data_IF_547051614259
#
_entry.id   IF_547051614259
#
_cell.length_a   1.000
_cell.length_b   1.000
_cell.length_c   1.000
_cell.angle_alpha   90.00
_cell.angle_beta   90.00
_cell.angle_gamma   90.00
#
_symmetry.space_group_name_H-M   'P 1'
#
loop_
_entity.id
_entity.type
_entity.pdbx_description
1 polymer ?
#
# COMPACT_ATOMS: atom_id res chain seq x y z
N UNK A 1 37.61 -36.95 14.68
CA UNK A 1 36.20 -37.83 15.12
C UNK A 1 35.83 -36.68 16.15
N UNK A 2 36.59 -36.11 17.20
CA UNK A 2 36.27 -35.04 17.96
C UNK A 2 35.53 -33.31 17.34
N UNK A 3 36.27 -32.88 16.28
CA UNK A 3 36.10 -31.95 15.71
C UNK A 3 34.36 -31.89 15.03
N UNK A 4 34.35 -32.99 14.23
CA UNK A 4 32.90 -33.22 14.07
C UNK A 4 31.68 -33.70 14.89
N UNK A 5 31.92 -33.59 15.80
CA UNK A 5 30.91 -34.04 17.07
C UNK A 5 30.70 -32.90 17.40
N UNK A 6 32.02 -31.83 17.80
CA UNK A 6 31.44 -30.46 18.13
C UNK A 6 30.90 -29.16 16.89
N UNK A 7 31.16 -29.42 15.67
CA UNK A 7 30.27 -28.92 14.44
C UNK A 7 28.86 -29.48 14.52
N UNK A 8 28.54 -30.43 14.32
CA UNK A 8 27.75 -30.94 14.60
C UNK A 8 26.67 -30.73 15.59
N UNK A 9 27.37 -30.60 17.46
CA UNK A 9 26.77 -29.94 18.16
C UNK A 9 26.50 -28.75 17.92
N UNK A 10 27.07 -27.84 17.56
CA UNK A 10 27.01 -26.42 17.40
C UNK A 10 25.50 -25.78 16.44
N UNK A 11 25.41 -27.08 15.12
CA UNK A 11 24.65 -26.87 14.25
C UNK A 11 23.02 -26.86 14.65
N UNK A 12 23.16 -27.85 15.78
CA UNK A 12 22.06 -28.32 16.14
C UNK A 12 21.21 -27.43 17.55
N UNK A 13 22.42 -26.76 17.91
CA UNK A 13 21.95 -25.53 19.35
C UNK A 13 21.55 -24.47 18.15
N UNK A 14 22.27 -23.94 17.41
CA UNK A 14 21.65 -22.97 16.35
C UNK A 14 20.67 -23.34 15.39
N UNK A 15 20.52 -24.10 15.67
CA UNK A 15 18.91 -24.55 14.66
C UNK A 15 17.52 -24.67 15.39
N UNK A 16 17.99 -25.50 16.85
CA UNK A 16 16.76 -25.16 18.10
C UNK A 16 16.81 -23.72 18.83
N UNK A 17 17.73 -23.02 18.54
CA UNK A 17 17.44 -21.68 19.03
C UNK A 17 16.50 -21.06 17.56
N UNK A 18 16.96 -21.41 16.91
CA UNK A 18 16.14 -20.13 15.38
C UNK A 18 15.28 -20.33 15.76
N UNK A 19 14.82 -21.84 15.56
CA UNK A 19 13.26 -22.52 15.75
C UNK A 19 12.43 -21.72 16.63
N UNK A 20 13.15 -21.67 18.23
CA UNK A 20 12.57 -21.23 18.92
C UNK A 20 12.51 -19.79 19.28
N UNK A 21 13.30 -19.00 18.60
CA UNK A 21 12.84 -17.56 18.09
C UNK A 21 11.77 -17.68 17.66
N UNK A 22 12.17 -17.93 16.06
CA UNK A 22 10.83 -18.06 14.97
C UNK A 22 9.46 -18.20 15.71
N UNK A 23 9.24 -19.52 16.72
CA UNK A 23 8.39 -20.11 17.00
C UNK A 23 7.89 -19.19 18.22
N UNK A 24 8.35 -18.39 19.17
CA UNK A 24 7.68 -17.52 20.19
C UNK A 24 7.77 -16.03 19.34
N UNK A 25 8.72 -15.16 18.64
CA UNK A 25 8.96 -14.15 18.42
C UNK A 25 7.50 -13.20 18.24
N UNK A 26 6.85 -11.89 18.53
CA UNK A 26 5.39 -12.06 18.58
C UNK A 26 5.14 -11.07 17.17
N UNK A 27 6.35 -10.78 16.21
CA UNK A 27 6.41 -10.15 15.39
C UNK A 27 7.14 -11.45 13.70
N UNK A 28 6.62 -12.87 14.40
CA UNK A 28 7.40 -13.51 13.28
C UNK A 28 6.84 -13.48 11.83
N UNK A 29 7.56 -13.37 10.64
CA UNK A 29 7.11 -13.16 9.36
C UNK A 29 6.27 -14.63 9.11
N UNK A 30 5.09 -14.57 8.44
CA UNK A 30 4.63 -16.04 7.92
C UNK A 30 6.04 -16.90 6.80
N UNK A 31 5.58 -17.86 7.73
CA UNK A 31 6.73 -18.98 6.57
C UNK A 31 5.49 -18.92 5.02
N UNK A 32 4.87 -18.73 4.86
CA UNK A 32 3.92 -18.79 3.49
C UNK A 32 3.49 -17.05 3.21
N UNK A 33 3.58 -16.67 1.94
CA UNK A 33 3.72 -15.25 1.70
C UNK A 33 2.19 -15.73 0.65
N UNK A 34 1.00 -14.86 1.40
CA UNK A 34 -0.04 -15.05 0.79
C UNK A 34 -0.33 -13.70 -0.07
N UNK A 35 -0.14 -14.09 -1.35
CA UNK A 35 -0.24 -12.80 -2.00
C UNK A 35 -1.96 -11.64 -2.18
N UNK A 36 -2.80 -12.80 -1.62
CA UNK A 36 -3.94 -11.98 -1.34
C UNK A 36 -4.10 -11.77 -0.05
N UNK A 37 -3.52 -11.76 0.97
CA UNK A 37 -3.38 -11.12 2.15
C UNK A 37 -3.23 -9.89 2.23
N UNK A 38 -4.21 -9.26 2.99
CA UNK A 38 -4.33 -7.11 2.79
C UNK A 38 -3.40 -6.89 3.94
N UNK A 39 -2.53 -6.41 3.61
CA UNK A 39 -1.62 -5.68 4.33
C UNK A 39 -2.42 -5.05 5.19
N UNK A 40 -2.02 -4.08 6.41
CA UNK A 40 -2.90 -2.96 7.48
C UNK A 40 -3.12 -1.70 6.21
N UNK A 41 -3.99 -1.46 6.45
CA UNK A 41 -4.23 0.35 5.50
C UNK A 41 -4.14 -0.31 3.90
N UNK A 42 -4.34 -1.65 3.64
CA UNK A 42 -4.63 -1.60 1.88
C UNK A 42 -5.85 -2.36 2.32
N UNK A 43 -6.77 -2.24 0.97
CA UNK A 43 -7.78 -2.29 0.40
C UNK A 43 -7.72 -3.23 -0.90
N UNK A 44 -8.70 -4.23 -1.34
CA UNK A 44 -9.05 -5.11 -2.44
C UNK A 44 -9.88 -4.27 -3.36
N UNK A 45 -9.67 -3.76 -4.44
CA UNK A 45 -10.91 -3.42 -5.50
C UNK A 45 -12.19 -3.78 -5.02
N UNK A 46 -12.22 -5.01 -5.10
CA UNK A 46 -13.67 -5.29 -4.62
C UNK A 46 -14.36 -4.62 -3.75
N UNK A 47 -14.25 -4.22 -2.89
CA UNK A 47 -14.13 -3.54 -1.33
C UNK A 47 -14.33 -2.16 -2.17
N UNK A 48 -13.98 -1.70 -2.79
CA UNK A 48 -13.63 -0.15 -2.89
C UNK A 48 -14.80 -0.16 -4.17
N UNK A 49 -14.97 -1.03 -5.11
CA UNK A 49 -16.06 -0.99 -5.95
C UNK A 49 -17.71 -0.62 -5.46
N UNK A 50 -17.86 -1.04 -3.96
CA UNK A 50 -18.98 -0.88 -3.31
C UNK A 50 -18.89 0.68 -2.85
N UNK A 51 -17.78 1.37 -2.92
CA UNK A 51 -18.07 2.74 -2.16
C UNK A 51 -18.06 3.53 -3.31
N UNK A 52 -17.21 2.49 -4.63
CA UNK A 52 -17.46 3.43 -6.27
C UNK A 52 -19.06 3.48 -6.63
N UNK A 53 -19.98 2.66 -6.13
CA UNK A 53 -21.35 2.54 -6.31
C UNK A 53 -22.00 3.53 -5.75
N UNK A 54 -21.42 3.92 -4.74
CA UNK A 54 -22.67 4.65 -3.56
C UNK A 54 -22.08 6.39 -4.51
N UNK A 55 -20.84 6.69 -4.95
CA UNK A 55 -20.21 7.55 -5.37
C UNK A 55 -19.58 7.66 -3.82
N UNK A 56 -19.12 7.02 -2.77
CA UNK A 56 -18.67 7.40 -1.82
C UNK A 56 -16.82 6.96 -1.67
N UNK A 57 -16.06 7.77 -2.48
CA UNK A 57 -14.70 7.39 -2.79
C UNK A 57 -14.10 8.36 -3.33
N UNK A 58 -12.99 8.63 -2.81
CA UNK A 58 -12.07 9.91 -3.21
C UNK A 58 -10.63 8.99 -3.87
N UNK A 59 -9.99 8.97 -5.30
CA UNK A 59 -9.36 8.51 -5.83
C UNK A 59 -8.01 9.73 -5.94
N UNK A 60 -6.94 8.81 -5.70
CA UNK A 60 -5.06 9.48 -5.55
C UNK A 60 -4.44 8.58 -6.59
N UNK A 61 -4.08 9.26 -7.65
CA UNK A 61 -2.98 8.49 -8.28
C UNK A 61 -1.72 8.86 -7.70
N UNK A 62 -0.79 7.89 -7.50
CA UNK A 62 0.32 8.39 -6.76
C UNK A 62 1.90 7.90 -7.95
N UNK A 63 0.89 7.74 -9.20
CA UNK A 63 2.14 7.83 -10.25
C UNK A 63 2.53 9.02 -10.69
N UNK A 64 3.85 8.94 -11.55
CA UNK A 64 4.46 10.05 -11.71
C UNK A 64 3.36 10.88 -12.97
N UNK A 65 3.07 12.04 -13.21
CA UNK A 65 2.73 12.90 -13.85
C UNK A 65 2.64 12.50 -15.15
N UNK A 66 3.43 12.14 -15.96
CA UNK A 66 3.32 11.71 -17.10
C UNK A 66 2.24 9.99 -17.04
N UNK A 67 2.46 9.28 -16.50
CA UNK A 67 1.61 8.20 -16.43
C UNK A 67 -0.17 8.87 -15.82
N UNK A 68 -0.14 9.38 -15.24
CA UNK A 68 -1.09 10.33 -15.03
C UNK A 68 -1.86 11.25 -16.01
N UNK A 69 -1.18 11.73 -17.15
CA UNK A 69 -1.73 12.41 -18.32
C UNK A 69 -2.02 11.03 -19.31
N UNK A 70 -1.47 10.16 -19.22
CA UNK A 70 -1.90 9.18 -20.60
C UNK A 70 -2.73 8.69 -19.78
N UNK A 71 -3.78 8.83 -18.83
CA UNK A 71 -4.82 8.03 -18.42
C UNK A 71 -4.99 8.02 -16.85
N UNK A 72 -6.04 8.16 -16.29
CA UNK A 72 -6.41 8.09 -14.76
C UNK A 72 -7.46 7.59 -14.19
N UNK A 73 -7.93 6.88 -13.07
CA UNK A 73 -9.33 6.68 -12.92
C UNK A 73 -10.08 8.15 -12.68
N UNK A 74 -11.33 8.19 -13.11
CA UNK A 74 -12.25 9.67 -13.40
C UNK A 74 -12.23 9.84 -12.48
N UNK A 75 -12.08 11.19 -12.51
CA UNK A 75 -11.90 11.70 -10.97
C UNK A 75 -10.57 11.84 -9.34
N UNK A 76 -9.79 11.40 -10.45
CA UNK A 76 -8.56 10.60 -9.55
C UNK A 76 -8.29 12.10 -9.05
N UNK A 77 -7.19 12.55 -8.15
CA UNK A 77 -6.24 13.79 -7.63
C UNK A 77 -4.96 12.94 -8.01
N UNK A 78 -4.18 13.66 -8.58
CA UNK A 78 -2.49 13.55 -8.85
C UNK A 78 -2.00 13.68 -7.71
N UNK A 79 -1.05 13.19 -6.98
CA UNK A 79 -0.48 12.87 -5.44
C UNK A 79 0.14 12.36 -5.68
N UNK A 80 1.71 12.86 -5.82
CA UNK A 80 3.33 11.90 -5.92
C UNK A 80 4.63 12.51 -5.73
N UNK A 81 4.99 11.22 -4.80
CA UNK A 81 6.19 11.86 -4.07
C UNK A 81 7.38 12.31 -5.12
N UNK A 82 7.28 12.06 -6.15
CA UNK A 82 8.18 12.31 -7.15
C UNK A 82 8.70 13.68 -7.83
N UNK A 83 7.38 14.69 -7.46
CA UNK A 83 7.11 15.33 -8.16
C UNK A 83 7.00 16.61 -6.38
N UNK A 84 7.02 17.82 -6.60
CA UNK A 84 6.89 18.89 -5.04
C UNK A 84 5.56 18.42 -4.44
N UNK A 85 5.32 17.68 -3.66
CA UNK A 85 3.86 17.14 -3.33
C UNK A 85 3.28 18.18 -2.92
N UNK A 86 4.30 19.53 -2.28
CA UNK A 86 3.01 20.46 -2.29
C UNK A 86 2.04 21.24 -2.82
N UNK A 87 3.08 21.46 -4.08
CA UNK A 87 2.84 22.12 -5.42
C UNK A 87 1.66 21.58 -6.11
N UNK A 88 1.86 19.77 -5.91
CA UNK A 88 0.26 18.99 -6.15
C UNK A 88 -0.79 19.68 -5.11
N UNK A 89 -0.72 19.14 -4.09
CA UNK A 89 -1.59 19.49 -2.65
C UNK A 89 -2.36 20.92 -2.75
N UNK A 90 -1.59 22.05 -2.59
CA UNK A 90 -2.28 23.10 -2.81
C UNK A 90 -3.48 23.19 -3.46
N UNK A 91 -2.90 22.94 -4.64
CA UNK A 91 -4.23 23.91 -5.24
C UNK A 91 -6.12 22.62 -4.96
N UNK A 92 -5.61 21.64 -4.53
CA UNK A 92 -7.05 20.87 -4.25
C UNK A 92 -7.13 20.50 -3.10
N UNK A 93 -6.51 20.99 -2.28
CA UNK A 93 -6.13 20.96 -0.75
C UNK A 93 -7.74 21.29 0.35
N UNK A 94 -8.52 22.33 -0.72
CA UNK A 94 -9.85 22.81 0.26
C UNK A 94 -10.90 21.82 -0.37
N UNK A 95 -10.98 20.41 -1.61
CA UNK A 95 -11.96 20.41 -2.02
C UNK A 95 -11.43 18.46 -1.31
N UNK A 96 -10.28 18.28 -0.87
CA UNK A 96 -9.83 16.98 -0.54
C UNK A 96 -9.97 17.02 1.36
N UNK A 97 -10.21 18.40 1.64
CA UNK A 97 -10.47 18.58 2.84
C UNK A 97 -11.67 18.76 3.25
N UNK A 98 -12.90 18.72 2.40
CA UNK A 98 -14.31 18.82 2.35
C UNK A 98 -14.77 17.37 1.74
N UNK A 99 -13.90 16.66 1.58
CA UNK A 99 -14.67 15.03 1.69
C UNK A 99 -13.91 14.38 2.79
N UNK A 100 -13.26 14.75 3.60
CA UNK A 100 -12.38 13.96 4.24
C UNK A 100 -13.18 13.38 5.33
N UNK A 101 -14.62 13.07 5.14
CA UNK A 101 -15.49 11.59 5.98
C UNK A 101 -15.27 10.88 4.44
N UNK A 102 -15.10 11.04 3.31
CA UNK A 102 -14.93 9.45 2.61
C UNK A 102 -14.16 8.75 2.55
N UNK A 103 -13.66 7.55 2.25
CA UNK A 103 -12.67 6.73 1.93
C UNK A 103 -11.99 7.25 0.61
N UNK A 104 -10.21 7.11 1.42
CA UNK A 104 -9.28 7.84 0.44
C UNK A 104 -8.71 6.04 -0.12
N UNK A 105 -8.60 6.42 -1.57
CA UNK A 105 -8.01 4.67 -1.80
C UNK A 105 -6.64 5.32 -3.07
N UNK A 106 -5.56 5.18 -2.06
CA UNK A 106 -4.28 5.43 -3.15
C UNK A 106 -4.04 4.82 -4.03
N UNK A 107 -4.16 4.80 -5.54
CA UNK A 107 -2.86 4.21 -6.34
C UNK A 107 -1.78 4.18 -6.59
N UNK A 108 -1.27 3.02 -6.88
CA UNK A 108 0.28 3.47 -8.21
C UNK A 108 0.61 2.55 -9.47
N UNK A 109 1.41 2.55 -9.71
CA UNK A 109 2.11 1.27 -10.88
C UNK A 109 2.17 -0.17 -10.48
N UNK A 110 2.31 -0.42 -9.63
CA UNK A 110 2.74 -1.72 -8.84
C UNK A 110 2.15 -2.11 -7.57
N UNK A 111 1.95 -3.53 -7.33
CA UNK A 111 1.73 -4.17 -5.96
C UNK A 111 2.44 -3.96 -4.95
N UNK A 112 3.75 -3.30 -5.21
CA UNK A 112 4.55 -3.46 -3.90
C UNK A 112 5.14 -1.70 -4.11
N UNK A 113 4.21 -0.98 -4.45
CA UNK A 113 4.58 0.37 -4.63
C UNK A 113 4.86 1.12 -2.96
N UNK A 114 5.73 1.33 -2.75
CA UNK A 114 6.01 1.93 -1.37
C UNK A 114 5.49 3.62 -1.53
N UNK A 115 5.65 4.18 -2.32
CA UNK A 115 5.09 5.59 -3.46
C UNK A 115 3.68 5.95 -2.47
N UNK A 116 2.92 4.69 -2.48
CA UNK A 116 1.54 5.06 -2.42
C UNK A 116 1.11 4.55 -1.07
N UNK A 117 2.09 3.89 0.15
CA UNK A 117 1.91 4.05 1.47
C UNK A 117 2.34 5.16 1.82
N UNK A 118 3.47 5.67 1.15
CA UNK A 118 4.19 7.40 1.46
C UNK A 118 3.08 8.43 1.10
N UNK A 119 2.17 8.35 -0.06
CA UNK A 119 1.38 9.57 -0.09
C UNK A 119 -0.03 9.13 0.96
N UNK A 120 -0.28 8.22 1.28
CA UNK A 120 -1.19 7.86 2.23
C UNK A 120 -0.74 8.27 3.40
N UNK A 121 0.47 8.07 3.66
CA UNK A 121 1.25 8.87 5.18
C UNK A 121 0.92 10.40 5.03
N UNK A 122 1.46 10.76 4.11
CA UNK A 122 1.16 12.18 4.14
C UNK A 122 -0.09 12.98 4.28
N UNK A 123 -1.53 12.09 3.24
CA UNK A 123 -2.23 12.69 3.67
C UNK A 123 -3.28 12.50 4.90
N UNK A 124 -2.44 11.67 5.82
CA UNK A 124 -2.65 11.31 6.87
C UNK A 124 -2.12 12.29 7.81
N UNK A 125 -1.00 12.70 7.39
CA UNK A 125 0.18 13.71 8.17
C UNK A 125 -0.34 15.31 8.09
N UNK A 126 -0.64 15.22 6.96
CA UNK A 126 -0.95 16.70 6.60
C UNK A 126 -2.30 17.78 6.12
N UNK A 127 -3.11 16.61 5.53
CA UNK A 127 -4.80 16.94 5.74
C UNK A 127 -5.16 16.52 6.24
N UNK A 128 -4.62 15.27 7.18
CA UNK A 128 -5.65 14.96 8.67
C UNK A 128 -6.57 14.39 8.48
N UNK A 129 -6.52 13.29 7.00
CA UNK A 129 -7.66 12.10 6.72
C UNK A 129 -7.38 11.12 7.33
N UNK A 130 -8.22 10.79 7.96
CA UNK A 130 -8.10 9.66 8.67
C UNK A 130 -8.21 7.48 7.83
N UNK A 131 -8.99 8.04 7.01
CA UNK A 131 -9.42 6.65 6.14
C UNK A 131 -8.98 6.91 4.90
N UNK A 132 -8.04 6.43 4.86
CA UNK A 132 -6.83 6.64 4.23
C UNK A 132 -6.52 5.15 3.51
N UNK A 133 -6.49 4.26 2.29
CA UNK A 133 -6.20 2.87 1.98
C UNK A 133 -5.61 2.84 0.36
N UNK A 134 -4.31 2.37 0.62
CA UNK A 134 -3.94 1.95 -0.54
C UNK A 134 -4.12 0.62 -1.57
N UNK A 135 -4.78 0.97 -2.64
CA UNK A 135 -5.20 -0.12 -3.40
C UNK A 135 -4.53 -1.03 -3.75
N UNK A 136 -4.72 -3.00 -3.27
CA UNK A 136 -3.80 -3.95 -3.62
C UNK A 136 -3.86 -3.87 -5.13
N UNK A 137 -2.84 -4.00 -5.69
CA UNK A 137 -2.73 -4.49 -7.26
C UNK A 137 -2.96 -3.15 -7.74
N UNK A 138 -2.29 -2.33 -7.21
CA UNK A 138 -2.07 -0.69 -7.54
C UNK A 138 -2.91 -0.40 -8.93
N UNK A 139 -2.52 -0.10 -9.97
CA UNK A 139 -3.15 0.07 -11.48
C UNK A 139 -2.97 -1.06 -12.69
N UNK A 140 -2.75 -1.97 -12.00
CA UNK A 140 -3.14 -3.68 -12.91
C UNK A 140 -4.02 -3.87 -12.80
N UNK A 141 -4.60 -3.38 -11.20
CA UNK A 141 -6.18 -4.30 -10.97
C UNK A 141 -7.13 -3.60 -11.53
N UNK A 142 -6.90 -1.91 -11.67
CA UNK A 142 -7.69 -0.65 -12.08
C UNK A 142 -7.92 -1.00 -13.79
N UNK A 143 -6.65 -1.62 -14.69
CA UNK A 143 -6.78 -2.04 -15.89
C UNK A 143 -7.76 -3.06 -16.00
N UNK A 144 -7.59 -4.00 -15.43
CA UNK A 144 -8.37 -5.55 -15.45
C UNK A 144 -9.56 -5.23 -15.80
N UNK A 145 -9.65 -4.12 -14.58
CA UNK A 145 -11.52 -3.80 -14.27
C UNK A 145 -11.97 -2.68 -15.61
N UNK A 146 -11.01 -2.21 -16.42
CA UNK A 146 -11.98 -1.40 -17.26
C UNK A 146 -11.86 0.13 -16.54
N UNK A 147 -11.44 0.54 -15.41
CA UNK A 147 -10.96 1.78 -15.08
C UNK A 147 -9.90 2.36 -14.97
N UNK A 148 -9.07 1.57 -15.70
CA UNK A 148 -7.95 2.64 -16.24
C UNK A 148 -7.93 2.25 -17.94
N UNK A 149 -6.91 3.15 -18.84
CA UNK A 149 -6.72 2.72 -19.94
C UNK A 149 -5.41 1.51 -19.66
#
# INVERSE_FOLDING_TARGET
MRILLQCALIAVLTATAALAIYCFHPNRPPLYFDPHRLAEGEVALAEVLKWVSKGEVVWIDARPGAKYREGHVEGAFLLNEREDFNALLLPIYAELANRADLPFVVYCGSDLCAASKRVAGLLRDRVGITDVFVLKGGSKVLREAGMLP
#
